data_IF_829299370932
#
_entry.id   IF_829299370932
#
_cell.length_a   1.000
_cell.length_b   1.000
_cell.length_c   1.000
_cell.angle_alpha   90.00
_cell.angle_beta   90.00
_cell.angle_gamma   90.00
#
_symmetry.space_group_name_H-M   'P 1'
#
loop_
_entity.id
_entity.type
_entity.pdbx_description
1 polymer ?
#
# COMPACT_ATOMS: atom_id res chain seq x y z
N UNK A 1 62.60 7.95 -0.55
CA UNK A 1 61.35 8.59 -1.63
C UNK A 1 60.35 8.16 -0.61
N UNK A 2 59.88 8.38 0.12
CA UNK A 2 58.45 7.93 1.12
C UNK A 2 57.27 8.40 0.39
N UNK A 3 56.39 7.10 0.07
CA UNK A 3 55.42 7.09 -0.81
C UNK A 3 54.01 7.63 0.67
N UNK A 4 53.32 8.60 0.07
CA UNK A 4 52.67 8.99 1.31
C UNK A 4 51.31 8.10 0.74
N UNK A 5 50.24 7.43 1.77
CA UNK A 5 49.04 6.83 1.50
C UNK A 5 48.55 7.61 2.30
N UNK A 6 47.70 8.73 0.68
CA UNK A 6 46.10 9.55 1.41
C UNK A 6 45.32 8.54 1.90
N UNK A 7 45.01 8.44 2.85
CA UNK A 7 43.82 7.95 3.53
C UNK A 7 42.45 8.73 2.80
N UNK A 8 41.86 7.79 1.86
CA UNK A 8 40.68 8.76 1.65
C UNK A 8 39.33 7.88 2.22
N UNK A 9 39.24 9.02 3.19
CA UNK A 9 37.81 8.97 4.71
C UNK A 9 36.88 8.84 3.19
N UNK A 10 36.14 7.54 3.27
CA UNK A 10 34.64 7.92 2.55
C UNK A 10 33.91 8.14 4.30
N UNK A 11 32.64 8.57 3.58
CA UNK A 11 32.11 9.67 4.34
C UNK A 11 30.91 8.55 4.86
N UNK A 12 30.49 7.86 5.95
CA UNK A 12 29.63 7.65 6.62
C UNK A 12 28.57 8.54 6.43
N UNK A 13 27.69 7.24 5.56
CA UNK A 13 26.15 7.95 5.13
C UNK A 13 25.49 7.48 6.19
N UNK A 14 24.67 8.50 6.65
CA UNK A 14 23.44 7.81 7.84
C UNK A 14 22.18 7.10 7.08
N UNK A 15 21.60 5.94 7.64
CA UNK A 15 21.06 5.12 7.52
C UNK A 15 19.59 5.61 7.20
N UNK A 16 19.70 6.69 7.04
CA UNK A 16 18.06 7.80 7.03
C UNK A 16 18.06 8.51 5.52
N UNK A 17 17.87 7.69 4.66
CA UNK A 17 17.76 8.84 3.30
C UNK A 17 16.59 7.75 2.50
N UNK A 18 15.23 8.48 3.41
CA UNK A 18 14.33 8.35 3.25
C UNK A 18 13.91 8.69 1.93
N UNK A 19 14.20 7.48 0.72
CA UNK A 19 13.76 7.99 -0.68
C UNK A 19 12.42 8.08 -1.03
N UNK A 20 12.02 8.80 -0.30
CA UNK A 20 10.56 9.44 -0.58
C UNK A 20 10.74 9.33 -2.81
N UNK A 21 10.12 8.82 -3.37
CA UNK A 21 10.00 8.92 -4.91
C UNK A 21 10.32 10.27 -5.49
N UNK A 22 11.05 10.75 -5.34
CA UNK A 22 11.58 12.30 -5.76
C UNK A 22 10.80 11.96 -6.98
N UNK A 23 9.78 12.76 -7.75
CA UNK A 23 10.19 13.13 -9.29
C UNK A 23 10.98 13.89 -9.80
N UNK A 24 12.18 13.70 -10.50
CA UNK A 24 12.85 14.07 -11.08
C UNK A 24 12.54 14.14 -12.24
N UNK A 25 12.18 15.46 -13.03
CA UNK A 25 11.92 15.41 -14.58
C UNK A 25 11.23 14.13 -15.37
N UNK A 26 9.66 13.92 -15.28
CA UNK A 26 9.00 13.39 -15.44
C UNK A 26 9.57 11.68 -15.37
N UNK A 27 10.77 11.27 -14.70
CA UNK A 27 10.86 9.46 -14.34
C UNK A 27 10.54 9.19 -13.55
N UNK A 28 10.15 7.79 -13.67
CA UNK A 28 9.85 7.15 -12.58
C UNK A 28 10.88 6.91 -12.34
N UNK A 29 10.83 6.66 -10.22
CA UNK A 29 12.11 6.37 -9.53
C UNK A 29 11.32 5.48 -8.64
N UNK A 30 12.59 4.34 -8.91
CA UNK A 30 12.50 3.02 -8.52
C UNK A 30 11.94 3.13 -7.29
N UNK A 31 10.41 2.02 -6.43
CA UNK A 31 10.51 2.58 -5.18
C UNK A 31 11.06 1.23 -4.34
N UNK A 32 11.86 1.54 -3.31
CA UNK A 32 12.62 0.77 -2.09
C UNK A 32 12.41 0.82 -1.01
N UNK A 33 11.61 0.43 -0.23
CA UNK A 33 10.99 1.04 1.55
C UNK A 33 11.25 -0.20 2.35
N UNK A 34 10.97 -0.13 3.49
CA UNK A 34 10.72 -1.07 3.97
C UNK A 34 9.24 -1.00 4.25
N UNK A 35 8.28 -1.89 3.36
CA UNK A 35 6.61 -2.12 3.43
C UNK A 35 6.24 -1.95 5.00
N UNK A 36 6.77 -3.28 5.63
CA UNK A 36 6.33 -3.26 6.39
C UNK A 36 6.47 -2.42 7.53
N UNK A 37 7.10 -1.66 8.15
CA UNK A 37 7.57 -0.48 9.12
C UNK A 37 6.15 0.49 8.46
N UNK A 38 6.14 0.63 7.12
CA UNK A 38 5.40 1.81 6.25
C UNK A 38 4.19 1.45 7.06
N UNK A 39 3.57 0.29 6.46
CA UNK A 39 2.42 -0.08 6.77
C UNK A 39 2.06 -0.18 7.92
N UNK A 40 2.82 -0.17 9.39
CA UNK A 40 2.73 -0.40 10.68
C UNK A 40 2.05 0.78 11.25
N UNK A 41 2.92 1.79 10.88
CA UNK A 41 3.00 2.96 11.00
C UNK A 41 1.86 3.85 10.49
N UNK A 42 1.29 3.00 9.38
CA UNK A 42 0.13 3.95 8.86
C UNK A 42 -1.17 3.98 9.60
N UNK A 43 -1.76 5.28 9.71
CA UNK A 43 -3.10 5.33 10.15
C UNK A 43 -4.09 6.04 9.19
N UNK A 44 -3.56 6.49 8.23
CA UNK A 44 -4.92 7.04 6.97
C UNK A 44 -5.29 5.29 6.02
N UNK A 45 -6.55 5.65 6.02
CA UNK A 45 -7.21 4.69 5.13
C UNK A 45 -6.87 4.37 4.09
N UNK A 46 -6.47 5.01 2.87
CA UNK A 46 -5.64 4.64 1.78
C UNK A 46 -4.09 5.77 1.42
N UNK A 47 -3.38 5.08 1.33
CA UNK A 47 -2.40 5.84 0.95
C UNK A 47 -1.21 5.26 -0.53
N UNK A 48 -1.64 6.23 -1.56
CA UNK A 48 -0.46 5.51 -2.80
C UNK A 48 0.78 5.84 -2.64
N UNK A 49 1.90 4.85 -2.16
CA UNK A 49 3.39 5.46 -2.34
C UNK A 49 3.74 5.30 -3.62
N UNK A 50 3.24 4.67 -4.60
CA UNK A 50 4.13 4.54 -5.72
C UNK A 50 3.20 4.07 -6.96
N UNK A 51 3.38 3.70 -8.11
CA UNK A 51 3.05 3.88 -9.05
C UNK A 51 3.68 3.69 -10.40
N UNK A 52 3.91 2.79 -10.90
CA UNK A 52 4.31 1.97 -12.35
C UNK A 52 3.26 2.19 -13.40
N UNK A 53 3.65 1.66 -14.53
CA UNK A 53 3.20 1.97 -15.87
C UNK A 53 2.45 0.41 -15.43
N UNK A 54 2.61 -0.65 -14.41
CA UNK A 54 1.71 -2.04 -14.90
C UNK A 54 1.78 -1.95 -13.31
N UNK A 55 1.73 -1.47 -12.48
CA UNK A 55 1.93 -1.79 -11.05
C UNK A 55 1.83 -0.56 -10.06
N UNK A 56 0.88 -0.77 -8.86
CA UNK A 56 0.89 0.05 -7.73
C UNK A 56 0.83 -0.29 -6.58
N UNK A 57 1.60 0.56 -5.70
CA UNK A 57 1.62 0.07 -4.35
C UNK A 57 0.59 1.10 -3.18
N UNK A 58 0.02 0.76 -2.20
CA UNK A 58 -1.23 1.16 -1.78
C UNK A 58 -0.63 0.70 -0.36
N UNK A 59 -0.80 1.65 0.60
CA UNK A 59 -1.29 1.31 2.65
C UNK A 59 -2.48 1.22 2.92
N UNK A 60 -3.36 0.69 3.34
CA UNK A 60 -4.58 0.87 3.81
C UNK A 60 -4.36 0.38 5.62
N UNK A 61 -5.27 1.05 6.32
CA UNK A 61 -5.55 1.48 8.00
C UNK A 61 -6.92 0.99 7.59
N UNK A 62 -7.87 0.27 8.24
CA UNK A 62 -9.69 -0.12 8.22
C UNK A 62 -9.55 0.21 9.58
N UNK A 63 -9.99 1.09 10.64
CA UNK A 63 -10.31 1.05 12.00
C UNK A 63 -11.35 -0.01 12.05
N UNK A 64 -11.79 -0.37 13.49
CA UNK A 64 -12.53 -1.79 14.06
C UNK A 64 -13.75 -1.21 13.74
N UNK A 65 -14.25 -2.72 13.15
CA UNK A 65 -16.09 -2.25 12.49
C UNK A 65 -15.31 -1.49 11.45
N UNK A 66 -14.90 -1.02 10.51
CA UNK A 66 -14.88 -0.60 8.90
C UNK A 66 -14.64 -1.85 8.18
N UNK A 67 -14.62 -1.62 6.78
CA UNK A 67 -15.06 -1.72 6.19
C UNK A 67 -14.03 -1.32 4.75
N UNK A 68 -13.12 -2.14 3.77
CA UNK A 68 -12.92 -1.13 2.66
C UNK A 68 -14.25 -1.08 1.63
N UNK A 69 -15.25 -1.63 1.22
CA UNK A 69 -16.20 -1.42 1.14
C UNK A 69 -16.60 -2.97 -0.31
N UNK A 70 -17.75 -2.99 -0.88
CA UNK A 70 -18.13 -4.04 -1.64
C UNK A 70 -17.17 -3.30 -3.18
N UNK A 71 -16.36 -3.89 -3.37
CA UNK A 71 -15.43 -3.56 -5.13
C UNK A 71 -15.59 -4.07 -6.30
N UNK A 72 -15.59 -4.14 -7.63
CA UNK A 72 -15.13 -5.05 -8.30
C UNK A 72 -14.17 -4.63 -9.26
N UNK A 73 -13.31 -4.74 -9.85
CA UNK A 73 -12.23 -3.71 -10.73
C UNK A 73 -12.31 -5.06 -11.74
N UNK A 74 -12.63 -4.29 -12.82
CA UNK A 74 -12.82 -5.28 -14.17
C UNK A 74 -11.32 -5.97 -14.67
N UNK A 75 -10.52 -5.30 -14.74
CA UNK A 75 -9.29 -5.08 -15.44
C UNK A 75 -8.07 -5.31 -15.01
N UNK A 76 -8.02 -4.74 -13.63
CA UNK A 76 -7.07 -5.54 -12.09
C UNK A 76 -7.24 -6.16 -11.35
N UNK A 77 -5.84 -6.81 -11.77
CA UNK A 77 -5.67 -7.97 -10.45
C UNK A 77 -5.16 -6.94 -9.01
N UNK A 78 -5.35 -7.60 -8.26
CA UNK A 78 -5.24 -7.21 -6.41
C UNK A 78 -4.41 -8.04 -5.27
N UNK A 79 -3.57 -7.75 -5.24
CA UNK A 79 -2.86 -8.43 -4.11
C UNK A 79 -2.76 -7.74 -3.04
N UNK A 80 -3.58 -8.47 -1.55
CA UNK A 80 -3.37 -7.92 -0.66
C UNK A 80 -2.59 -8.90 0.66
N UNK A 81 -1.50 -7.97 1.26
CA UNK A 81 -0.73 -8.42 1.96
C UNK A 81 -1.13 -7.94 3.48
N UNK A 82 -1.68 -8.29 4.52
CA UNK A 82 -2.27 -8.42 5.88
C UNK A 82 -0.93 -8.46 6.74
N UNK A 83 -0.65 -7.37 7.75
CA UNK A 83 0.49 -7.40 8.75
C UNK A 83 -0.06 -6.51 10.00
N UNK A 84 -0.99 -6.12 9.99
CA UNK A 84 -1.81 -6.00 11.34
C UNK A 84 -3.23 -6.26 11.19
N UNK A 85 -3.44 -6.88 12.72
CA UNK A 85 -5.02 -6.52 12.94
C UNK A 85 -6.00 -8.21 12.50
N UNK A 86 -6.88 -7.96 12.80
CA UNK A 86 -7.92 -9.50 12.04
C UNK A 86 -9.35 -8.74 11.29
N UNK A 87 -9.30 -9.61 10.45
CA UNK A 87 -10.70 -9.18 9.48
C UNK A 87 -11.38 -10.50 8.43
N UNK A 88 -12.03 -10.42 8.03
CA UNK A 88 -12.15 -11.41 6.69
C UNK A 88 -12.06 -10.67 5.26
N UNK A 89 -11.93 -11.71 4.56
CA UNK A 89 -12.13 -11.41 3.20
C UNK A 89 -13.27 -11.99 2.54
N UNK A 90 -14.45 -11.17 2.08
CA UNK A 90 -15.30 -11.67 1.13
C UNK A 90 -14.91 -11.57 0.03
N UNK A 91 -15.03 -12.75 -0.80
CA UNK A 91 -14.72 -13.10 -2.44
C UNK A 91 -15.80 -13.80 -3.18
N UNK A 92 -17.02 -13.34 -4.02
CA UNK A 92 -17.67 -13.59 -4.49
C UNK A 92 -19.24 -14.38 -3.79
N UNK A 93 -18.77 -13.01 -2.42
CA UNK A 93 -20.11 -13.91 -1.21
C UNK A 93 -19.36 -15.04 -0.25
N UNK A 94 -17.77 -15.09 -0.96
CA UNK A 94 -17.26 -16.49 0.12
C UNK A 94 -16.59 -15.52 1.62
N UNK A 95 -16.83 -15.97 2.71
CA UNK A 95 -16.31 -15.04 3.59
C UNK A 95 -15.12 -16.25 4.10
N UNK A 96 -13.59 -15.61 4.21
CA UNK A 96 -12.36 -15.96 4.69
C UNK A 96 -11.73 -15.39 5.47
N UNK A 97 -11.06 -16.36 6.87
CA UNK A 97 -10.54 -15.01 7.57
C UNK A 97 -8.92 -14.70 7.20
N UNK A 98 -9.02 -13.14 7.53
CA UNK A 98 -7.92 -12.57 7.35
C UNK A 98 -6.86 -12.56 8.52
N UNK A 99 -5.71 -12.21 8.71
CA UNK A 99 -4.92 -12.13 9.83
C UNK A 99 -3.32 -11.58 9.59
N UNK A 100 -2.28 -11.66 10.19
CA UNK A 100 -1.38 -11.51 9.85
C UNK A 100 -0.54 -12.33 8.98
N UNK A 101 0.18 -11.83 8.31
CA UNK A 101 0.96 -12.60 6.93
C UNK A 101 0.25 -13.28 6.22
N UNK A 102 -1.14 -13.02 6.12
CA UNK A 102 -2.08 -13.43 4.98
C UNK A 102 -1.79 -12.93 3.52
N UNK A 103 -1.81 -13.50 2.07
CA UNK A 103 -1.99 -12.84 1.06
C UNK A 103 -3.23 -13.26 0.69
N UNK A 104 -3.95 -12.48 -0.21
CA UNK A 104 -5.02 -12.64 -0.81
C UNK A 104 -4.95 -12.50 -2.11
N UNK A 105 -4.72 -12.74 -3.50
CA UNK A 105 -5.38 -12.84 -4.58
C UNK A 105 -6.26 -12.32 -4.97
N UNK A 106 -7.05 -10.67 -5.32
CA UNK A 106 -8.28 -11.11 -6.20
C UNK A 106 -7.91 -10.70 -7.40
N UNK A 107 -8.32 -11.70 -8.72
CA UNK A 107 -8.62 -11.91 -9.31
C UNK A 107 -9.45 -10.55 -10.03
N UNK A 108 -8.94 -10.00 -11.45
CA UNK A 108 -9.92 -8.97 -12.00
C UNK A 108 -11.48 -9.58 -11.90
N UNK A 109 -12.48 -8.87 -12.50
CA UNK A 109 -13.62 -9.24 -12.41
C UNK A 109 -14.45 -10.01 -10.87
N UNK A 110 -13.72 -9.84 -10.36
CA UNK A 110 -14.12 -10.47 -8.91
C UNK A 110 -14.42 -10.01 -7.83
N UNK A 111 -15.89 -9.81 -7.43
CA UNK A 111 -16.73 -9.03 -6.37
C UNK A 111 -15.76 -9.25 -4.86
N UNK A 112 -15.46 -8.19 -4.09
CA UNK A 112 -14.48 -8.23 -2.76
C UNK A 112 -14.89 -6.72 -1.97
N UNK A 113 -14.86 -7.54 -0.54
CA UNK A 113 -14.28 -6.76 0.49
C UNK A 113 -13.54 -7.15 1.57
N UNK A 114 -13.16 -6.29 2.25
CA UNK A 114 -12.47 -6.59 3.66
C UNK A 114 -12.94 -6.01 4.89
N UNK A 115 -13.12 -6.68 5.89
CA UNK A 115 -14.14 -5.98 6.74
C UNK A 115 -13.00 -6.35 8.08
N UNK A 116 -13.05 -5.61 8.70
CA UNK A 116 -12.04 -5.19 10.12
C UNK A 116 -13.26 -5.97 11.47
N UNK A 117 -12.86 -6.95 11.59
CA UNK A 117 -13.67 -8.05 12.56
C UNK A 117 -13.18 -7.63 13.79
N UNK A 118 -11.52 -7.56 13.87
CA UNK A 118 -10.33 -7.53 15.40
C UNK A 118 -11.13 -6.22 16.09
N UNK A 119 -10.45 -5.27 17.37
CA UNK A 119 -10.56 -4.44 18.06
C UNK A 119 -9.57 -3.68 18.25
N UNK A 120 -8.39 -3.89 16.59
CA UNK A 120 -7.23 -3.03 16.41
C UNK A 120 -7.57 -2.61 15.13
N UNK A 121 -6.82 -1.73 14.59
CA UNK A 121 -6.61 -1.03 13.17
C UNK A 121 -6.52 -2.45 12.33
N UNK A 122 -7.02 -2.73 11.19
CA UNK A 122 -6.83 -3.47 10.04
C UNK A 122 -5.66 -3.15 8.82
N UNK A 123 -4.50 -3.33 9.65
CA UNK A 123 -2.91 -2.93 8.52
C UNK A 123 -2.48 -3.66 7.25
N UNK A 124 -3.01 -3.48 6.31
CA UNK A 124 -2.49 -3.98 4.94
C UNK A 124 -1.69 -3.46 4.18
N UNK A 125 -1.00 -3.43 3.22
CA UNK A 125 -0.36 -3.46 1.94
C UNK A 125 -1.13 -4.06 0.30
N UNK A 126 -1.41 -3.46 -0.35
CA UNK A 126 -1.98 -3.87 -1.34
C UNK A 126 -0.92 -3.25 -2.69
N UNK A 127 -1.24 -4.26 -3.96
CA UNK A 127 -0.71 -4.24 -5.08
C UNK A 127 -1.84 -4.06 -5.99
N UNK A 128 -2.28 -3.48 -6.94
CA UNK A 128 -2.95 -3.28 -8.02
C UNK A 128 -2.15 -3.19 -9.38
N UNK A 129 -2.36 -4.17 -10.46
CA UNK A 129 -1.96 -4.44 -11.77
C UNK A 129 -2.64 -4.41 -12.57
N UNK A 130 -3.16 -3.62 -13.48
CA UNK A 130 -2.60 -2.14 -13.59
C UNK A 130 -3.10 -1.07 -12.09
N UNK A 131 -2.34 -0.31 -12.78
CA UNK A 131 -2.63 0.79 -11.08
C UNK A 131 -4.43 1.53 -10.76
N UNK A 132 -4.84 1.46 -10.00
CA UNK A 132 -5.81 1.49 -9.90
C UNK A 132 -6.40 2.87 -9.59
N UNK A 133 -5.82 3.69 -8.99
CA UNK A 133 -5.53 5.56 -8.19
C UNK A 133 -4.51 5.74 -8.71
N UNK A 134 -4.94 7.55 -9.07
CA UNK A 134 -4.20 8.69 -9.28
C UNK A 134 -2.95 8.21 -8.44
N UNK A 135 -1.82 8.59 -9.11
CA UNK A 135 -0.58 8.24 -8.22
C UNK A 135 -0.25 9.78 -7.01
N UNK A 136 -0.05 9.34 -6.51
CA UNK A 136 -0.04 10.11 -4.41
C UNK A 136 -1.10 10.31 -4.07
N UNK A 137 -2.22 9.64 -4.22
CA UNK A 137 -3.83 9.63 -3.72
C UNK A 137 -3.40 9.07 -1.90
N UNK A 138 -4.19 10.50 -1.65
CA UNK A 138 -4.14 10.02 -0.09
C UNK A 138 -5.28 10.29 0.32
N UNK A 139 -6.52 9.11 1.27
CA UNK A 139 -7.55 9.51 1.99
C UNK A 139 -7.12 9.02 3.17
N UNK A 140 -7.55 10.06 4.21
CA UNK A 140 -7.64 9.84 5.44
C UNK A 140 -8.86 8.87 6.11
N UNK A 141 -9.87 9.07 5.63
CA UNK A 141 -11.02 8.22 6.35
C UNK A 141 -11.58 7.86 4.89
N UNK A 142 -12.37 6.14 5.28
CA UNK A 142 -13.40 5.76 4.20
C UNK A 142 -14.23 6.82 3.67
N UNK A 143 -14.56 7.68 4.00
CA UNK A 143 -15.48 9.07 3.93
C UNK A 143 -15.19 9.65 2.86
N UNK A 144 -13.90 10.03 2.26
CA UNK A 144 -12.95 10.91 1.70
C UNK A 144 -12.79 9.60 0.48
N UNK A 145 -12.74 8.65 0.94
CA UNK A 145 -12.37 7.95 -0.21
C UNK A 145 -13.79 7.69 -0.86
N UNK A 146 -15.05 7.55 -0.45
CA UNK A 146 -16.04 7.67 -1.28
C UNK A 146 -16.70 8.57 -1.64
N UNK A 147 -15.76 9.84 -1.34
CA UNK A 147 -16.45 11.35 -1.63
C UNK A 147 -15.77 11.27 -2.64
N UNK A 148 -14.44 10.93 -3.44
CA UNK A 148 -13.45 10.81 -4.07
C UNK A 148 -14.28 10.02 -5.33
N UNK A 149 -14.66 8.80 -5.21
CA UNK A 149 -15.20 7.76 -6.15
C UNK A 149 -16.02 8.04 -6.52
N UNK A 150 -16.92 8.90 -5.88
CA UNK A 150 -18.48 9.60 -6.32
C UNK A 150 -18.51 10.85 -7.11
N UNK A 151 -16.99 11.28 -6.92
CA UNK A 151 -17.18 12.45 -8.29
C UNK A 151 -16.61 12.08 -9.43
N UNK A 152 -15.80 11.09 -9.51
CA UNK A 152 -15.32 10.37 -10.54
C UNK A 152 -16.38 9.92 -11.66
N UNK A 153 -17.95 9.63 -11.23
CA UNK A 153 -18.96 9.17 -12.05
C UNK A 153 -19.80 10.35 -12.31
#
# INVERSE_FOLDING_TARGET
MRATFSSCLVPIIPDTIILTAVREEGRIVAFNEDILERTRNNSLFREVLASGPHAQVVIMSIPPGGEIGEEVHADVDQVLVFVEGQGEAVLDGVRSPVRPDRLVLVPAGTRHNFVNTGSTDLRLYTIYAPPEHAPGTIHRTKAEADAAEAAEH
#
